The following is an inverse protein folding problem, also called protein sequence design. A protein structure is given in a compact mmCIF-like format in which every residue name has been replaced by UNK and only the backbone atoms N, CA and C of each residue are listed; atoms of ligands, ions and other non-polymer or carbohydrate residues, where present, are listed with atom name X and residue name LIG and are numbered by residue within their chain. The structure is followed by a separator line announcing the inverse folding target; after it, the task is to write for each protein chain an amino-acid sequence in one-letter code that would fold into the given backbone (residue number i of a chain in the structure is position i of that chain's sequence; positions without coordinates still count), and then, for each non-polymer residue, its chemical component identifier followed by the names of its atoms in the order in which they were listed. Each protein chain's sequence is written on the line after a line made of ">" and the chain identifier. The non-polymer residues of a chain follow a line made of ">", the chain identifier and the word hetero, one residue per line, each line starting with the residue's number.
data_IF_508682763100
#
_entry.id   IF_508682763100
#
_cell.length_a   1.000
_cell.length_b   1.000
_cell.length_c   1.000
_cell.angle_alpha   90.00
_cell.angle_beta   90.00
_cell.angle_gamma   90.00
#
_symmetry.space_group_name_H-M   'P 1'
#
loop_
_entity.id
_entity.type
_entity.pdbx_description
1 polymer ?
#
# COMPACT_ATOMS: atom_id res chain seq x y z
N UNK A 1 7.66 -50.34 5.16
CA UNK A 1 8.94 -50.39 5.51
C UNK A 1 9.36 -49.56 4.51
N UNK A 2 9.38 -49.47 3.31
CA UNK A 2 10.01 -48.66 1.92
C UNK A 2 9.33 -47.21 1.96
N UNK A 3 8.31 -46.78 2.17
CA UNK A 3 8.07 -45.32 2.27
C UNK A 3 9.24 -45.01 3.09
N UNK A 4 9.14 -45.33 4.72
CA UNK A 4 10.42 -44.60 5.85
C UNK A 4 11.70 -44.55 5.24
N UNK A 5 12.19 -45.77 4.54
CA UNK A 5 13.10 -45.43 4.16
C UNK A 5 13.42 -44.84 3.19
N UNK A 6 12.45 -44.19 2.03
CA UNK A 6 12.74 -43.40 0.98
C UNK A 6 12.60 -41.88 1.66
N UNK A 7 11.69 -41.53 2.65
CA UNK A 7 11.38 -40.28 3.37
C UNK A 7 12.97 -39.49 3.92
N UNK A 8 13.16 -40.70 4.67
CA UNK A 8 14.65 -40.69 5.32
C UNK A 8 15.94 -40.70 4.63
N UNK A 9 16.15 -41.07 3.49
CA UNK A 9 17.06 -40.74 2.15
C UNK A 9 16.70 -39.52 2.04
N UNK A 10 15.05 -38.83 1.47
CA UNK A 10 14.97 -37.60 1.03
C UNK A 10 15.15 -36.31 1.93
N UNK A 11 15.04 -37.38 3.44
CA UNK A 11 15.79 -35.91 4.52
C UNK A 11 17.05 -35.22 4.34
N UNK A 12 17.90 -36.58 4.52
CA UNK A 12 19.45 -36.72 4.34
C UNK A 12 19.50 -35.25 3.08
N UNK A 13 19.14 -35.90 1.99
CA UNK A 13 19.40 -35.20 0.66
C UNK A 13 18.67 -33.79 0.58
N UNK A 14 18.04 -33.36 1.41
CA UNK A 14 17.45 -31.98 1.61
C UNK A 14 18.29 -31.06 2.54
N UNK A 15 18.80 -31.67 3.28
CA UNK A 15 19.85 -31.34 4.46
C UNK A 15 21.31 -30.82 3.64
N UNK A 16 21.55 -31.70 3.32
CA UNK A 16 23.18 -31.33 2.11
C UNK A 16 22.65 -30.44 1.32
N UNK A 17 21.35 -30.29 0.55
CA UNK A 17 21.13 -29.15 -0.38
C UNK A 17 20.79 -27.86 0.52
N UNK A 18 20.23 -27.88 1.81
CA UNK A 18 20.31 -26.70 2.46
C UNK A 18 22.07 -26.25 3.32
N UNK A 19 22.79 -26.78 3.19
CA UNK A 19 23.77 -26.64 3.93
C UNK A 19 25.02 -26.22 2.52
N UNK A 20 24.60 -26.94 1.62
CA UNK A 20 24.98 -26.36 0.43
C UNK A 20 24.72 -24.89 -0.36
N UNK A 21 23.34 -24.77 0.15
CA UNK A 21 22.79 -23.23 -0.29
C UNK A 21 23.11 -22.16 0.65
N UNK A 22 23.76 -22.77 2.07
CA UNK A 22 24.26 -21.27 2.88
C UNK A 22 22.73 -21.07 3.57
N UNK A 23 21.42 -21.81 3.58
CA UNK A 23 20.98 -21.95 4.41
C UNK A 23 20.37 -22.58 6.13
N UNK A 24 20.29 -22.03 6.58
CA UNK A 24 19.88 -22.62 8.26
C UNK A 24 18.80 -22.88 8.37
N UNK A 25 18.92 -24.59 8.91
CA UNK A 25 18.13 -25.71 9.02
C UNK A 25 17.59 -25.27 10.33
N UNK A 26 16.32 -24.56 10.81
CA UNK A 26 15.43 -24.50 11.73
C UNK A 26 14.62 -25.15 11.62
N UNK A 27 14.21 -25.86 13.14
CA UNK A 27 12.71 -26.39 13.79
C UNK A 27 11.67 -25.48 13.60
N UNK A 28 11.28 -25.43 12.07
CA UNK A 28 10.67 -24.28 11.45
C UNK A 28 9.01 -23.81 11.75
N UNK A 29 8.67 -25.22 11.77
CA UNK A 29 7.01 -24.60 12.65
C UNK A 29 6.92 -24.66 13.60
N UNK A 30 6.30 -24.17 14.65
CA UNK A 30 5.76 -23.99 16.13
C UNK A 30 4.71 -23.71 15.80
N UNK A 31 4.11 -25.31 16.15
CA UNK A 31 2.33 -25.40 16.19
C UNK A 31 2.02 -25.62 17.41
N UNK A 32 0.42 -25.76 18.27
CA UNK A 32 0.03 -26.41 19.10
C UNK A 32 -1.57 -26.59 18.54
N UNK A 33 -1.51 -26.95 17.93
CA UNK A 33 -2.77 -28.01 17.10
C UNK A 33 -2.62 -29.06 17.46
N UNK A 34 -3.37 -30.15 18.16
CA UNK A 34 -3.40 -31.57 18.16
C UNK A 34 -3.29 -32.57 16.93
N UNK A 35 -2.95 -31.68 15.65
CA UNK A 35 -2.71 -32.49 14.78
C UNK A 35 -1.49 -33.17 14.36
N UNK A 36 -1.30 -33.96 13.75
CA UNK A 36 0.43 -33.86 12.98
C UNK A 36 0.90 -33.10 11.64
N UNK A 37 2.05 -32.44 11.70
CA UNK A 37 1.71 -31.65 10.64
C UNK A 37 1.45 -32.12 9.41
N UNK A 38 2.08 -33.48 8.99
CA UNK A 38 1.41 -33.94 7.68
C UNK A 38 0.42 -34.00 7.69
N UNK A 39 -0.89 -34.01 8.74
CA UNK A 39 -2.37 -33.95 8.23
C UNK A 39 -2.68 -32.92 7.60
N UNK A 40 -1.83 -31.82 8.48
CA UNK A 40 -2.59 -30.07 8.32
C UNK A 40 -1.58 -29.24 7.13
N UNK A 41 -0.99 -30.24 6.09
CA UNK A 41 -0.21 -29.64 4.88
C UNK A 41 0.61 -30.97 4.44
N UNK A 42 1.09 -30.45 3.19
CA UNK A 42 2.28 -31.62 2.58
C UNK A 42 3.49 -31.13 3.44
N UNK A 43 4.10 -31.20 4.10
CA UNK A 43 5.48 -31.52 4.21
C UNK A 43 6.17 -30.88 3.51
N UNK A 44 6.26 -31.47 2.41
CA UNK A 44 7.66 -31.33 1.42
C UNK A 44 7.46 -30.03 1.43
N UNK A 45 6.76 -28.47 0.75
CA UNK A 45 6.28 -27.40 0.43
C UNK A 45 6.96 -26.60 1.47
N UNK A 46 7.16 -27.17 2.69
CA UNK A 46 7.12 -26.30 4.21
C UNK A 46 9.19 -26.79 4.14
N UNK A 47 9.57 -27.32 3.53
CA UNK A 47 11.02 -28.11 3.64
C UNK A 47 11.75 -26.61 3.45
N UNK A 48 11.76 -26.08 2.31
CA UNK A 48 12.51 -24.52 1.88
C UNK A 48 12.39 -23.58 2.78
N UNK A 49 11.64 -23.47 3.67
CA UNK A 49 11.41 -22.12 4.55
C UNK A 49 12.70 -22.37 5.79
N UNK A 50 13.71 -22.25 5.86
CA UNK A 50 15.12 -22.19 6.42
C UNK A 50 15.11 -20.66 6.30
N UNK A 51 15.73 -19.79 6.99
CA UNK A 51 15.86 -18.87 7.09
C UNK A 51 16.90 -18.67 6.63
N UNK A 52 17.22 -17.26 5.15
CA UNK A 52 18.37 -17.33 4.89
C UNK A 52 19.80 -16.58 5.54
N UNK A 53 21.21 -17.08 5.21
CA UNK A 53 22.02 -16.43 6.26
C UNK A 53 21.99 -15.37 5.04
N UNK A 54 23.07 -13.79 6.10
CA UNK A 54 23.11 -12.69 5.62
C UNK A 54 24.52 -13.36 4.85
N UNK A 55 24.71 -13.19 3.40
CA UNK A 55 26.29 -13.28 3.09
C UNK A 55 27.28 -12.76 3.63
N UNK A 56 28.49 -13.78 3.06
CA UNK A 56 29.66 -12.62 3.86
C UNK A 56 29.95 -11.54 3.65
N UNK A 57 30.84 -10.79 4.40
CA UNK A 57 30.55 -9.18 4.04
C UNK A 57 29.45 -8.38 3.91
N UNK A 58 28.79 -8.49 4.07
CA UNK A 58 27.06 -7.57 4.40
C UNK A 58 27.74 -6.67 5.84
N UNK A 59 27.31 -5.76 5.54
CA UNK A 59 27.08 -4.68 6.55
C UNK A 59 26.70 -5.08 7.56
N UNK A 60 27.25 -4.80 9.01
CA UNK A 60 26.88 -5.38 10.08
C UNK A 60 25.75 -4.35 10.84
N UNK A 61 25.49 -3.34 10.24
CA UNK A 61 24.14 -2.94 10.35
C UNK A 61 23.23 -3.32 9.68
N UNK A 62 23.01 -3.71 8.41
CA UNK A 62 22.57 -4.68 7.62
C UNK A 62 21.84 -5.61 8.26
N UNK A 63 22.78 -6.33 9.09
CA UNK A 63 22.47 -7.74 9.66
C UNK A 63 21.55 -7.49 10.87
N UNK A 64 22.00 -6.56 11.87
CA UNK A 64 21.28 -6.44 12.63
C UNK A 64 19.91 -5.77 12.17
N UNK A 65 19.93 -4.93 11.19
CA UNK A 65 18.32 -4.32 11.16
C UNK A 65 17.82 -5.71 10.67
N UNK A 66 18.06 -6.64 9.56
CA UNK A 66 17.88 -7.82 9.41
C UNK A 66 17.27 -8.68 10.33
N UNK A 67 18.05 -8.74 11.56
CA UNK A 67 17.64 -9.90 12.64
C UNK A 67 16.63 -9.22 13.23
N UNK A 68 16.34 -8.04 13.96
CA UNK A 68 15.37 -7.20 14.48
C UNK A 68 14.11 -7.34 13.42
N UNK A 69 13.82 -7.36 12.44
CA UNK A 69 12.91 -6.92 11.49
C UNK A 69 12.53 -8.56 11.57
N UNK A 70 13.24 -9.42 11.55
CA UNK A 70 12.56 -11.24 11.19
C UNK A 70 12.29 -11.35 12.52
N UNK A 71 12.69 -11.18 14.06
CA UNK A 71 12.49 -11.32 14.73
C UNK A 71 10.78 -10.30 15.20
N UNK A 72 10.51 -8.96 15.10
CA UNK A 72 9.30 -8.60 15.26
C UNK A 72 8.70 -9.78 14.40
N UNK A 73 8.65 -10.28 13.30
CA UNK A 73 7.39 -11.02 12.80
C UNK A 73 7.12 -12.62 12.74
N UNK A 74 8.66 -13.31 12.97
CA UNK A 74 8.61 -14.41 14.01
C UNK A 74 7.65 -14.34 15.01
N UNK A 75 7.85 -13.54 16.44
CA UNK A 75 7.45 -13.39 17.33
C UNK A 75 5.80 -13.18 16.77
N UNK A 76 5.15 -12.35 16.27
CA UNK A 76 3.90 -12.30 15.67
C UNK A 76 3.44 -13.58 15.25
N UNK A 77 4.08 -14.07 14.68
CA UNK A 77 3.64 -15.47 13.62
C UNK A 77 3.46 -16.51 14.63
N UNK A 78 4.54 -16.42 15.66
CA UNK A 78 4.27 -17.82 16.75
C UNK A 78 3.05 -16.91 17.83
N UNK A 79 2.44 -16.07 17.99
CA UNK A 79 1.84 -15.85 18.69
C UNK A 79 0.57 -16.80 19.09
N UNK A 80 0.32 -17.80 17.95
CA UNK A 80 -1.24 -18.54 17.46
C UNK A 80 -0.80 -19.41 18.86
N UNK A 81 0.23 -19.84 19.46
CA UNK A 81 0.66 -20.94 20.12
C UNK A 81 -0.11 -20.93 21.11
N UNK A 82 -0.17 -19.77 21.74
CA UNK A 82 -0.54 -19.78 23.27
C UNK A 82 -2.13 -19.83 23.34
N UNK A 83 -3.33 -18.97 22.58
CA UNK A 83 -4.60 -18.87 22.40
C UNK A 83 -4.78 -20.39 22.14
N UNK A 84 -4.32 -21.47 21.37
CA UNK A 84 -4.37 -22.69 21.03
C UNK A 84 -3.98 -23.54 22.32
N UNK A 85 -2.74 -23.45 22.70
CA UNK A 85 -2.54 -24.30 23.80
C UNK A 85 -3.74 -24.25 24.96
N UNK A 86 -4.00 -22.95 25.09
CA UNK A 86 -4.81 -22.85 26.44
C UNK A 86 -6.17 -23.38 26.14
N UNK A 87 -6.94 -23.44 24.84
CA UNK A 87 -8.36 -23.99 24.35
C UNK A 87 -8.03 -25.64 24.56
N UNK A 88 -6.85 -26.24 24.17
CA UNK A 88 -6.89 -27.59 23.99
C UNK A 88 -6.98 -28.21 25.55
N UNK A 89 -5.88 -27.14 26.33
CA UNK A 89 -6.12 -27.75 28.14
C UNK A 89 -7.30 -27.59 28.70
N UNK A 90 -8.31 -26.68 27.89
CA UNK A 90 -9.95 -26.23 28.80
C UNK A 90 -10.09 -24.81 28.84
N UNK A 91 -8.99 -24.39 29.10
CA UNK A 91 -9.22 -22.75 29.76
C UNK A 91 -9.55 -21.90 28.45
N UNK A 92 -10.90 -21.67 28.40
CA UNK A 92 -11.02 -20.76 27.39
C UNK A 92 -11.44 -19.54 27.82
N UNK A 93 -11.04 -18.95 28.89
CA UNK A 93 -10.77 -17.42 29.68
C UNK A 93 -9.32 -17.20 28.99
N UNK A 94 -8.50 -18.23 29.51
CA UNK A 94 -7.10 -17.96 28.97
C UNK A 94 -6.48 -17.95 27.82
N UNK A 95 -7.44 -19.20 26.96
CA UNK A 95 -7.51 -18.93 25.10
C UNK A 95 -7.88 -17.23 24.52
N UNK A 96 -9.38 -16.71 25.08
CA UNK A 96 -9.08 -15.62 24.77
C UNK A 96 -8.50 -14.12 25.18
N UNK A 97 -8.04 -14.37 25.93
CA UNK A 97 -7.12 -13.29 26.63
C UNK A 97 -5.46 -13.51 26.38
N UNK A 98 -5.49 -14.73 26.18
CA UNK A 98 -4.09 -14.76 25.20
C UNK A 98 -4.75 -14.83 23.54
N UNK A 99 -5.05 -14.72 22.93
CA UNK A 99 -5.41 -14.17 21.71
C UNK A 99 -5.75 -12.42 21.33
N UNK A 100 -6.27 -12.13 22.62
CA UNK A 100 -6.51 -10.69 22.42
C UNK A 100 -5.28 -9.93 22.71
N UNK A 101 -3.88 -10.26 23.42
CA UNK A 101 -2.67 -10.29 23.52
C UNK A 101 -1.93 -10.34 22.34
N UNK A 102 -2.25 -11.34 21.56
CA UNK A 102 -1.63 -11.18 20.09
C UNK A 102 -1.84 -10.29 18.76
N UNK A 103 -3.61 -10.21 18.90
CA UNK A 103 -4.15 -9.42 17.99
C UNK A 103 -3.38 -7.84 18.44
N UNK A 104 -3.03 -7.62 20.06
CA UNK A 104 -2.27 -6.13 20.47
C UNK A 104 -0.95 -6.49 19.90
N UNK A 105 -0.03 -7.50 20.13
CA UNK A 105 1.16 -7.69 19.07
C UNK A 105 1.18 -7.25 17.70
N UNK A 106 -0.05 -7.84 16.85
CA UNK A 106 -0.09 -7.65 15.78
C UNK A 106 -0.35 -5.87 15.64
N UNK A 107 -1.18 -5.25 16.39
CA UNK A 107 -1.06 -4.22 16.18
C UNK A 107 -0.02 -3.25 16.39
N UNK A 108 0.99 -3.34 17.21
CA UNK A 108 2.34 -3.11 17.94
C UNK A 108 3.57 -3.15 16.44
N UNK A 109 3.00 -4.55 15.88
CA UNK A 109 4.04 -5.20 15.04
C UNK A 109 4.93 -3.94 14.29
N UNK A 110 4.01 -2.53 13.33
CA UNK A 110 4.06 -1.69 12.69
C UNK A 110 4.85 -0.76 13.49
N UNK A 111 4.86 -0.23 14.46
CA UNK A 111 5.08 0.73 15.11
C UNK A 111 6.39 0.29 15.70
N UNK A 112 6.46 -1.14 15.62
CA UNK A 112 8.22 -1.42 15.94
C UNK A 112 9.04 -1.75 14.65
N UNK A 113 8.21 -2.03 13.89
CA UNK A 113 9.22 -1.74 12.65
C UNK A 113 9.12 -0.29 12.06
N UNK A 114 8.23 0.46 12.12
CA UNK A 114 8.77 1.87 12.60
C UNK A 114 10.08 2.88 13.18
N UNK A 115 10.78 1.82 13.86
CA UNK A 115 11.18 2.21 14.82
C UNK A 115 12.83 1.71 14.63
N UNK A 116 12.84 0.67 13.92
CA UNK A 116 14.03 0.20 13.64
C UNK A 116 14.95 0.60 12.73
N UNK A 117 14.76 2.06 12.30
CA UNK A 117 15.99 3.15 11.65
C UNK A 117 16.47 3.35 10.16
N UNK A 118 17.84 3.24 9.97
CA UNK A 118 17.90 3.71 8.66
C UNK A 118 17.48 2.43 7.44
N UNK A 119 16.93 1.38 7.67
CA UNK A 119 16.79 0.34 6.19
C UNK A 119 15.18 0.39 6.29
N UNK A 120 14.52 1.07 7.12
CA UNK A 120 13.10 1.00 6.88
C UNK A 120 12.26 1.15 5.81
N UNK A 121 13.10 2.17 5.22
CA UNK A 121 12.85 2.51 3.37
C UNK A 121 12.99 1.25 2.41
N UNK A 122 13.75 0.07 3.03
CA UNK A 122 13.81 -0.75 2.04
C UNK A 122 12.76 -1.46 1.15
N UNK A 123 12.83 -1.72 -0.26
CA UNK A 123 11.21 -1.93 -0.67
C UNK A 123 11.22 -2.91 -0.34
N UNK A 124 12.10 -4.44 -0.62
CA UNK A 124 12.05 -5.49 -0.13
C UNK A 124 11.43 -5.97 0.69
N UNK A 125 11.53 -5.53 2.40
CA UNK A 125 11.26 -5.29 3.76
C UNK A 125 9.66 -4.56 3.55
N UNK A 126 9.64 -3.38 3.36
CA UNK A 126 8.02 -2.82 3.18
C UNK A 126 7.03 -3.58 2.47
N UNK A 127 7.50 -4.13 1.56
CA UNK A 127 6.46 -4.84 0.56
C UNK A 127 5.85 -6.47 1.30
N UNK A 128 6.83 -6.61 1.37
CA UNK A 128 6.49 -7.94 2.99
C UNK A 128 5.91 -7.87 4.11
N UNK A 129 6.26 -6.53 4.56
CA UNK A 129 5.18 -6.36 5.99
C UNK A 129 3.83 -6.27 5.50
N UNK A 130 3.41 -5.77 4.31
CA UNK A 130 1.57 -5.31 4.11
C UNK A 130 1.27 -7.23 3.72
N UNK A 131 2.23 -7.80 3.61
CA UNK A 131 1.78 -8.78 2.73
C UNK A 131 1.90 -9.74 4.51
N UNK A 132 2.54 -9.90 5.29
CA UNK A 132 2.49 -10.54 6.18
C UNK A 132 1.79 -10.01 7.63
N UNK A 133 1.28 -8.64 7.18
CA UNK A 133 0.63 -7.92 8.40
C UNK A 133 -0.71 -8.39 7.87
N UNK A 134 -1.11 -8.57 6.75
CA UNK A 134 -2.50 -8.88 5.96
C UNK A 134 -2.85 -10.19 6.00
N UNK A 135 -2.11 -11.62 6.28
CA UNK A 135 -1.58 -12.74 6.31
C UNK A 135 -1.86 -12.80 7.63
N UNK A 136 -1.45 -12.24 8.69
CA UNK A 136 -1.24 -12.40 10.12
C UNK A 136 -3.00 -12.20 10.74
N UNK A 137 -3.14 -11.51 9.91
CA UNK A 137 -4.70 -10.50 10.48
C UNK A 137 -5.87 -11.90 9.64
N UNK A 138 -5.68 -12.43 8.76
CA UNK A 138 -6.42 -13.87 8.23
C UNK A 138 -6.59 -14.97 9.24
N UNK A 139 -5.32 -14.97 9.56
CA UNK A 139 -4.46 -16.29 10.60
C UNK A 139 -4.95 -16.02 12.07
N UNK A 140 -5.16 -14.67 12.27
CA UNK A 140 -5.90 -14.63 13.89
C UNK A 140 -7.53 -14.71 13.60
N UNK A 141 -8.07 -14.58 12.37
CA UNK A 141 -9.60 -14.94 11.92
C UNK A 141 -9.53 -16.71 12.07
N UNK A 142 -8.80 -17.12 11.80
CA UNK A 142 -8.55 -19.42 11.47
C UNK A 142 -8.67 -19.39 12.85
N UNK A 143 -7.23 -18.82 13.62
CA UNK A 143 -7.46 -19.22 15.18
C UNK A 143 -8.78 -18.94 16.51
N UNK A 144 -9.17 -17.84 15.57
CA UNK A 144 -11.00 -16.96 16.54
C UNK A 144 -11.31 -18.15 16.37
N UNK A 145 -11.91 -19.07 15.03
CA UNK A 145 -12.64 -19.72 14.14
C UNK A 145 -12.75 -21.31 14.74
N UNK A 146 -11.65 -21.65 15.05
CA UNK A 146 -11.09 -23.12 15.36
C UNK A 146 -11.13 -22.60 17.25
N UNK A 147 -11.02 -21.83 17.86
CA UNK A 147 -11.27 -21.89 19.76
C UNK A 147 -12.90 -21.52 19.74
N UNK A 148 -13.70 -21.36 19.02
CA UNK A 148 -15.08 -21.22 18.87
C UNK A 148 -15.44 -22.59 18.74
N UNK A 149 -14.91 -23.52 17.67
CA UNK A 149 -15.28 -24.86 17.14
C UNK A 149 -15.24 -25.41 18.50
N UNK A 150 -14.05 -25.43 18.86
CA UNK A 150 -13.62 -25.81 20.37
C UNK A 150 -14.15 -26.33 21.27
N UNK A 151 -14.71 -24.73 21.73
CA UNK A 151 -15.60 -25.04 22.56
C UNK A 151 -16.80 -25.47 22.15
N UNK A 152 -17.39 -25.31 21.48
CA UNK A 152 -18.77 -25.72 20.98
C UNK A 152 -18.62 -27.50 20.82
N UNK A 153 -17.73 -28.06 20.91
CA UNK A 153 -16.96 -29.42 20.50
C UNK A 153 -17.37 -30.06 19.19
N UNK A 154 -16.87 -29.50 18.43
CA UNK A 154 -16.79 -29.60 16.89
C UNK A 154 -15.08 -29.59 16.63
N UNK A 155 -15.08 -30.31 15.70
CA UNK A 155 -13.61 -30.75 14.97
C UNK A 155 -13.47 -29.15 14.42
N UNK A 156 -12.15 -28.44 14.56
CA UNK A 156 -12.08 -27.31 13.65
C UNK A 156 -10.40 -27.99 12.82
N UNK A 157 -10.10 -28.81 12.28
CA UNK A 157 -9.21 -29.20 11.52
C UNK A 157 -9.32 -28.23 10.54
N UNK A 158 -10.17 -27.92 9.34
CA UNK A 158 -10.06 -27.32 8.35
C UNK A 158 -9.62 -26.16 8.72
N UNK A 159 -9.85 -25.14 10.06
CA UNK A 159 -9.50 -24.22 10.19
C UNK A 159 -7.79 -24.17 10.98
N UNK A 160 -7.62 -25.13 11.93
CA UNK A 160 -6.03 -25.28 12.07
C UNK A 160 -5.40 -25.92 10.47
N UNK A 161 -5.71 -26.42 9.23
CA UNK A 161 -5.03 -26.43 8.17
C UNK A 161 -4.99 -25.09 7.53
N UNK A 162 -5.70 -23.81 7.81
CA UNK A 162 -5.72 -22.73 7.14
C UNK A 162 -4.81 -21.64 8.04
N UNK A 163 -4.55 -22.18 9.24
CA UNK A 163 -3.63 -21.59 10.13
C UNK A 163 -2.48 -21.86 10.00
N UNK A 164 -2.18 -23.34 10.02
CA UNK A 164 -0.47 -23.56 9.44
C UNK A 164 -0.19 -23.23 7.83
N UNK A 165 -0.47 -23.48 7.09
CA UNK A 165 -0.94 -22.52 5.50
C UNK A 165 -0.52 -21.08 5.52
N UNK A 166 -1.09 -19.90 6.56
CA UNK A 166 -1.05 -19.11 6.52
C UNK A 166 0.99 -18.57 7.42
N UNK A 167 0.89 -19.75 8.27
CA UNK A 167 2.10 -20.17 8.82
C UNK A 167 3.43 -19.45 7.86
N UNK A 168 3.14 -20.92 6.60
CA UNK A 168 4.04 -21.00 6.00
C UNK A 168 4.33 -19.97 5.00
N UNK A 169 2.97 -19.48 4.31
CA UNK A 169 3.18 -17.93 3.41
C UNK A 169 3.49 -16.83 4.75
N UNK A 170 3.73 -16.90 5.65
CA UNK A 170 4.87 -15.51 6.27
C UNK A 170 5.78 -16.32 6.69
N UNK A 171 6.64 -17.19 6.44
CA UNK A 171 7.52 -17.93 6.48
C UNK A 171 8.31 -17.02 5.43
N UNK A 172 7.50 -17.72 4.41
CA UNK A 172 7.99 -17.64 2.60
C UNK A 172 8.06 -15.96 2.27
N UNK A 173 7.51 -15.21 2.29
CA UNK A 173 7.39 -13.51 2.21
C UNK A 173 8.57 -13.21 3.43
N UNK A 174 8.79 -13.95 4.20
CA UNK A 174 10.06 -12.95 5.33
C UNK A 174 11.20 -13.74 4.58
N UNK A 175 11.18 -14.66 4.31
CA UNK A 175 12.53 -15.05 3.65
C UNK A 175 12.79 -14.82 2.36
N UNK A 176 11.99 -14.46 1.25
CA UNK A 176 12.17 -13.52 0.10
C UNK A 176 12.46 -12.48 0.75
N UNK A 177 11.80 -11.57 1.50
CA UNK A 177 11.84 -10.34 1.61
C UNK A 177 13.60 -10.08 2.00
N UNK A 178 14.11 -11.11 3.06
CA UNK A 178 15.49 -10.85 3.46
C UNK A 178 16.28 -11.51 2.58
N UNK A 179 16.59 -12.41 1.64
CA UNK A 179 16.76 -12.74 0.35
C UNK A 179 17.19 -11.49 -0.81
N UNK A 180 16.02 -10.85 -0.69
CA UNK A 180 16.00 -9.76 -1.39
C UNK A 180 16.83 -8.02 -1.23
N UNK A 181 16.47 -8.09 0.61
CA UNK A 181 17.25 -7.29 1.50
C UNK A 181 18.91 -7.37 1.42
N UNK A 182 19.55 -8.71 1.56
CA UNK A 182 20.72 -9.70 1.79
C UNK A 182 21.11 -8.62 0.07
N UNK A 183 20.55 -9.00 -0.90
CA UNK A 183 21.17 -8.72 -2.13
C UNK A 183 20.96 -7.22 -2.56
N UNK A 184 20.01 -6.52 -1.65
CA UNK A 184 20.12 -4.86 -1.99
C UNK A 184 20.02 -4.36 -0.59
N UNK A 185 20.64 -4.05 0.34
CA UNK A 185 20.34 -3.37 1.55
C UNK A 185 19.69 -1.84 1.34
N UNK A 186 20.42 -1.44 0.15
CA UNK A 186 20.23 0.26 0.16
C UNK A 186 18.94 0.11 -0.38
N UNK A 187 18.03 -0.83 -1.16
CA UNK A 187 17.37 -1.08 -2.08
C UNK A 187 17.43 -0.14 -3.23
N UNK A 188 18.29 0.29 -3.68
CA UNK A 188 18.71 0.80 -5.34
C UNK A 188 18.36 -0.01 -5.62
N UNK A 189 18.72 -1.11 -6.33
CA UNK A 189 18.20 -1.76 -7.24
C UNK A 189 16.53 -2.16 -7.11
N UNK A 190 15.90 -2.38 -6.33
CA UNK A 190 14.36 -2.46 -6.24
C UNK A 190 13.85 -1.43 -7.23
N UNK A 191 14.66 -0.21 -6.58
CA UNK A 191 14.04 1.39 -7.02
C UNK A 191 14.27 1.17 -8.62
N UNK A 192 14.79 1.12 -8.62
CA UNK A 192 15.66 1.29 -10.62
C UNK A 192 14.63 0.72 -10.79
N UNK A 193 14.79 -1.05 -10.47
CA UNK A 193 13.61 -1.67 -11.71
C UNK A 193 12.06 -1.33 -11.73
N UNK A 194 11.76 -0.73 -10.34
CA UNK A 194 10.48 -0.23 -10.28
C UNK A 194 9.89 0.92 -11.59
N UNK A 195 10.95 2.20 -10.97
CA UNK A 195 11.02 2.87 -11.90
C UNK A 195 11.45 3.01 -13.78
N UNK A 196 12.11 1.63 -13.63
CA UNK A 196 12.14 1.14 -14.81
C UNK A 196 10.81 0.64 -15.43
N UNK A 197 10.25 -0.28 -14.87
CA UNK A 197 8.67 -0.90 -14.95
C UNK A 197 7.72 0.00 -15.30
N UNK A 198 7.59 1.30 -14.26
CA UNK A 198 6.72 2.73 -14.68
C UNK A 198 6.97 3.42 -15.55
N UNK A 199 8.59 3.51 -16.21
CA UNK A 199 8.89 4.54 -17.24
C UNK A 199 7.97 4.47 -18.56
N UNK A 200 7.54 3.31 -18.86
CA UNK A 200 6.88 2.94 -20.00
C UNK A 200 5.28 4.20 -19.89
N UNK A 201 4.58 3.49 -18.94
CA UNK A 201 4.04 4.53 -18.15
C UNK A 201 4.32 5.82 -18.10
N UNK A 202 4.90 6.19 -17.67
CA UNK A 202 5.17 7.90 -17.08
C UNK A 202 5.61 8.68 -18.98
N UNK A 203 5.83 7.59 -19.83
CA UNK A 203 6.36 8.47 -21.33
C UNK A 203 5.21 7.86 -21.78
N UNK A 204 3.96 7.04 -21.67
CA UNK A 204 2.42 7.44 -22.74
C UNK A 204 1.93 8.81 -21.58
N UNK A 205 2.20 8.78 -20.46
CA UNK A 205 1.37 10.21 -19.98
C UNK A 205 2.32 11.45 -20.47
N UNK A 206 3.51 11.50 -20.97
CA UNK A 206 4.22 12.11 -21.39
C UNK A 206 3.48 12.79 -22.81
N UNK A 207 2.74 13.84 -22.58
CA UNK A 207 1.53 14.35 -24.18
C UNK A 207 2.63 15.36 -24.49
N UNK A 208 3.21 15.04 -25.93
CA UNK A 208 3.36 15.80 -26.97
C UNK A 208 2.75 17.08 -26.59
N UNK A 209 3.40 18.46 -26.17
CA UNK A 209 2.77 19.52 -25.89
C UNK A 209 3.35 20.47 -27.45
N UNK A 210 3.67 19.82 -28.57
CA UNK A 210 3.71 20.53 -30.12
C UNK A 210 2.58 19.56 -30.77
N UNK A 211 1.75 18.84 -30.05
CA UNK A 211 0.67 17.63 -30.60
C UNK A 211 -0.08 18.78 -31.12
N UNK A 212 -0.75 19.13 -32.54
CA UNK A 212 -1.67 19.90 -33.07
C UNK A 212 -2.92 19.61 -32.47
N UNK A 213 -3.17 19.10 -32.10
CA UNK A 213 -4.42 18.63 -31.05
C UNK A 213 -5.05 19.62 -29.69
N UNK A 214 -3.30 20.25 -29.54
CA UNK A 214 -2.72 20.71 -28.26
C UNK A 214 -3.18 22.48 -28.35
N UNK A 215 -2.50 22.47 -29.62
CA UNK A 215 -2.51 24.03 -30.41
C UNK A 215 -3.41 24.77 -29.51
N UNK A 216 -3.42 26.16 -29.07
CA UNK A 216 -4.26 27.19 -28.42
C UNK A 216 -5.13 27.20 -29.82
N UNK A 217 -6.50 27.37 -29.21
CA UNK A 217 -7.64 28.11 -29.67
C UNK A 217 -8.49 29.27 -29.70
N UNK A 218 -8.28 29.62 -30.76
CA UNK A 218 -8.68 31.58 -30.55
C UNK A 218 -7.21 32.34 -29.55
N UNK A 219 -6.33 32.05 -29.58
CA UNK A 219 -5.47 32.49 -28.32
C UNK A 219 -5.78 31.93 -26.77
N UNK A 220 -6.78 30.70 -26.57
CA UNK A 220 -7.27 29.99 -25.34
C UNK A 220 -6.47 28.58 -25.31
N UNK A 221 -5.43 28.68 -24.58
CA UNK A 221 -4.87 27.16 -24.44
C UNK A 221 -5.35 26.33 -23.37
N UNK A 222 -4.98 25.37 -23.67
CA UNK A 222 -5.80 24.44 -23.01
C UNK A 222 -6.47 24.37 -21.69
N UNK A 223 -5.34 24.83 -20.89
CA UNK A 223 -4.78 25.14 -19.56
C UNK A 223 -5.75 26.59 -18.96
N UNK A 224 -5.76 27.38 -19.88
CA UNK A 224 -6.77 28.63 -19.87
C UNK A 224 -8.31 28.61 -19.48
N UNK A 225 -8.38 27.43 -20.76
CA UNK A 225 -9.98 25.96 -20.98
C UNK A 225 -10.14 25.59 -19.40
N UNK A 226 -9.14 24.79 -18.91
CA UNK A 226 -9.40 24.03 -17.73
C UNK A 226 -9.54 24.71 -16.38
N UNK A 227 -8.94 25.81 -16.46
CA UNK A 227 -8.91 26.76 -15.24
C UNK A 227 -10.30 27.98 -15.11
N UNK A 228 -10.67 28.16 -16.55
CA UNK A 228 -11.73 28.73 -16.91
C UNK A 228 -13.13 27.94 -16.73
N UNK A 229 -12.71 26.73 -17.07
CA UNK A 229 -14.18 25.76 -16.68
C UNK A 229 -14.46 25.62 -15.33
N UNK A 230 -13.20 25.68 -15.21
CA UNK A 230 -13.37 25.06 -12.99
C UNK A 230 -13.70 26.31 -12.07
N UNK A 231 -13.60 27.60 -12.99
CA UNK A 231 -14.15 29.27 -12.06
C UNK A 231 -15.55 28.93 -12.75
N UNK A 232 -15.95 28.65 -14.04
CA UNK A 232 -17.51 28.92 -14.50
C UNK A 232 -18.25 28.06 -13.37
N UNK A 233 -17.40 26.99 -12.95
CA UNK A 233 -18.98 25.97 -12.31
C UNK A 233 -18.66 26.30 -10.71
N UNK A 234 -17.49 27.35 -10.28
CA UNK A 234 -17.67 27.96 -9.19
C UNK A 234 -18.35 29.58 -9.34
N UNK A 235 -19.18 29.48 -10.41
CA UNK A 235 -20.42 30.32 -10.42
C UNK A 235 -19.78 31.99 -11.28
N UNK A 236 -18.41 31.98 -11.80
CA UNK A 236 -17.96 33.28 -12.52
C UNK A 236 -18.46 33.14 -13.71
N UNK A 237 -18.83 34.01 -14.24
CA UNK A 237 -20.18 34.70 -15.38
C UNK A 237 -18.63 34.28 -16.22
N UNK A 238 -19.29 33.86 -18.20
CA UNK A 238 -18.25 34.03 -19.07
C UNK A 238 -17.73 35.01 -19.79
N UNK A 239 -18.70 36.53 -19.13
CA UNK A 239 -18.13 37.63 -19.68
C UNK A 239 -16.85 37.96 -18.83
N UNK A 240 -17.04 37.34 -17.37
CA UNK A 240 -15.81 37.88 -16.86
C UNK A 240 -14.66 36.83 -17.05
N UNK A 241 -15.30 35.50 -17.73
CA UNK A 241 -14.02 34.65 -17.90
C UNK A 241 -13.49 35.05 -18.78
N UNK A 242 -13.90 35.49 -20.21
CA UNK A 242 -13.35 36.51 -21.32
C UNK A 242 -12.43 37.51 -21.11
N UNK A 243 -13.02 38.40 -20.14
CA UNK A 243 -12.36 39.65 -19.59
C UNK A 243 -10.62 39.30 -19.03
N UNK A 244 -10.73 38.52 -18.42
CA UNK A 244 -9.60 37.50 -17.14
C UNK A 244 -8.46 36.91 -18.27
N UNK A 245 -8.81 36.58 -19.14
CA UNK A 245 -7.96 35.81 -20.44
C UNK A 245 -7.77 36.86 -21.61
N UNK A 246 -8.60 38.14 -21.68
CA UNK A 246 -7.92 39.04 -22.55
C UNK A 246 -8.91 38.77 -23.97
N UNK A 247 -9.72 37.97 -23.87
CA UNK A 247 -10.23 37.96 -25.35
C UNK A 247 -11.38 38.15 -25.62
N UNK A 248 -12.52 38.08 -26.74
CA UNK A 248 -13.73 38.43 -26.36
C UNK A 248 -14.71 37.15 -25.94
N UNK A 249 -16.01 37.76 -25.61
CA UNK A 249 -16.28 36.41 -25.36
C UNK A 249 -17.48 35.72 -26.24
N UNK A 250 -17.37 36.03 -27.59
CA UNK A 250 -17.93 35.12 -28.65
C UNK A 250 -16.59 34.44 -28.69
N UNK A 251 -15.17 34.84 -28.77
CA UNK A 251 -14.15 33.83 -29.29
C UNK A 251 -13.97 32.63 -28.09
N UNK A 252 -14.32 33.37 -26.65
CA UNK A 252 -14.23 32.40 -25.40
C UNK A 252 -15.11 31.59 -25.62
N UNK A 253 -16.64 31.84 -25.84
CA UNK A 253 -17.40 30.33 -26.39
C UNK A 253 -17.47 29.40 -27.34
N UNK A 254 -16.75 29.90 -28.52
CA UNK A 254 -15.73 29.16 -29.76
C UNK A 254 -15.26 28.42 -29.02
N UNK A 255 -13.76 29.24 -28.55
CA UNK A 255 -12.99 27.81 -28.32
C UNK A 255 -13.76 27.16 -27.11
N UNK A 256 -14.31 27.93 -25.99
CA UNK A 256 -14.82 26.39 -25.16
C UNK A 256 -15.20 25.12 -25.62
N UNK A 257 -16.29 25.96 -26.82
CA UNK A 257 -17.03 24.57 -27.45
C UNK A 257 -15.79 23.54 -28.39
N UNK A 258 -14.78 23.88 -29.05
CA UNK A 258 -13.91 22.92 -29.76
C UNK A 258 -13.04 22.78 -28.32
N UNK A 259 -12.64 23.07 -27.66
CA UNK A 259 -11.69 22.25 -26.49
C UNK A 259 -12.48 21.45 -25.85
N UNK A 260 -14.40 21.59 -25.69
CA UNK A 260 -14.85 20.24 -25.38
C UNK A 260 -14.59 18.88 -25.87
N UNK A 261 -14.81 19.33 -27.66
CA UNK A 261 -15.09 18.43 -28.87
C UNK A 261 -13.89 18.01 -28.93
N UNK A 262 -12.21 18.64 -28.74
CA UNK A 262 -11.01 18.07 -28.63
C UNK A 262 -11.14 16.85 -27.52
N UNK A 263 -11.17 16.99 -26.07
CA UNK A 263 -11.66 16.15 -25.10
C UNK A 263 -12.12 15.00 -25.67
N UNK A 264 -13.19 15.02 -25.86
CA UNK A 264 -13.90 14.05 -26.39
C UNK A 264 -13.44 12.95 -27.67
N UNK A 265 -12.25 13.39 -28.82
CA UNK A 265 -12.29 13.51 -29.90
C UNK A 265 -10.75 12.51 -29.50
N UNK A 266 -9.50 13.28 -28.79
CA UNK A 266 -8.56 12.86 -28.47
C UNK A 266 -8.38 12.82 -27.00
N UNK A 267 -9.21 11.42 -26.39
CA UNK A 267 -8.83 11.31 -24.46
C UNK A 267 -7.69 11.28 -24.11
N UNK A 268 -6.73 10.48 -25.16
CA UNK A 268 -5.16 10.03 -24.67
C UNK A 268 -4.13 11.04 -24.95
N UNK A 269 -4.20 12.44 -25.61
CA UNK A 269 -3.62 13.20 -25.67
C UNK A 269 -4.29 14.54 -25.13
N UNK A 270 -5.31 14.97 -25.63
CA UNK A 270 -6.09 16.35 -24.99
C UNK A 270 -6.77 15.62 -23.57
N UNK A 271 -7.06 14.64 -23.12
CA UNK A 271 -8.04 14.18 -22.43
C UNK A 271 -7.00 13.84 -21.19
N UNK A 272 -5.97 13.34 -21.11
CA UNK A 272 -4.92 13.05 -20.03
C UNK A 272 -4.43 14.54 -19.95
N UNK A 273 -3.75 15.83 -20.82
CA UNK A 273 -3.22 16.81 -20.55
C UNK A 273 -4.26 17.33 -19.47
N UNK A 274 -5.62 17.82 -19.96
CA UNK A 274 -7.10 18.08 -18.85
C UNK A 274 -6.94 17.82 -17.58
N UNK A 275 -6.45 16.43 -17.50
CA UNK A 275 -6.02 16.04 -16.02
C UNK A 275 -4.95 16.51 -15.48
N UNK A 276 -4.07 16.56 -15.98
CA UNK A 276 -2.61 16.87 -15.85
C UNK A 276 -2.92 18.48 -15.07
N UNK A 277 -3.96 18.96 -15.87
CA UNK A 277 -4.28 20.66 -15.89
C UNK A 277 -5.16 21.19 -15.04
N UNK A 278 -6.01 20.10 -13.99
CA UNK A 278 -7.28 20.67 -13.44
C UNK A 278 -6.19 20.60 -11.92
N UNK A 279 -5.21 20.23 -11.57
CA UNK A 279 -4.37 20.36 -10.44
C UNK A 279 -3.42 21.10 -10.44
N UNK A 280 -2.93 21.95 -11.73
CA UNK A 280 -1.89 22.95 -11.46
C UNK A 280 -2.43 24.61 -11.04
N UNK A 281 -1.84 25.33 -10.73
CA UNK A 281 -2.34 26.25 -10.32
C UNK A 281 -2.37 27.43 -11.64
N UNK A 282 -3.27 28.48 -12.36
CA UNK A 282 -2.85 29.18 -13.48
C UNK A 282 -3.13 30.63 -13.55
N UNK A 283 -1.71 31.19 -13.73
CA UNK A 283 -1.26 32.50 -13.67
C UNK A 283 -2.62 33.39 -13.65
N UNK A 284 -3.48 33.72 -14.57
CA UNK A 284 -4.40 34.82 -14.95
C UNK A 284 -4.94 34.36 -13.89
N UNK A 285 -5.81 33.02 -13.30
CA UNK A 285 -7.57 33.01 -12.73
C UNK A 285 -6.48 33.24 -10.78
N UNK A 286 -5.51 32.76 -10.83
CA UNK A 286 -4.88 32.43 -9.10
C UNK A 286 -4.81 33.73 -8.99
N UNK A 287 -3.72 34.69 -9.67
CA UNK A 287 -3.39 36.27 -9.45
C UNK A 287 -4.63 36.98 -9.41
N UNK A 288 -5.73 37.16 -9.80
CA UNK A 288 -6.74 36.95 -9.60
C UNK A 288 -7.81 37.25 -8.44
N UNK A 289 -7.51 36.22 -7.65
CA UNK A 289 -7.86 35.80 -6.52
C UNK A 289 -6.65 35.83 -5.43
N UNK A 290 -5.68 35.93 -5.49
CA UNK A 290 -4.76 36.59 -4.65
C UNK A 290 -4.31 37.85 -4.17
N UNK A 291 -4.78 38.77 -4.21
CA UNK A 291 -4.16 39.46 -3.03
C UNK A 291 -4.03 39.44 -1.61
N UNK A 292 -2.90 38.48 -1.59
CA UNK A 292 -2.20 38.45 -0.10
C UNK A 292 -3.30 37.15 0.93
N UNK A 293 -2.98 36.22 -0.35
CA UNK A 293 -3.76 34.86 0.66
C UNK A 293 -2.42 33.59 0.65
N UNK A 294 -2.17 32.94 1.90
CA UNK A 294 -1.78 31.68 2.01
C UNK A 294 -2.25 30.75 0.46
N UNK A 295 -1.48 29.83 0.10
CA UNK A 295 -1.92 28.62 -0.66
C UNK A 295 -3.45 28.17 -0.67
N UNK A 296 -4.12 28.59 -1.77
CA UNK A 296 -5.51 27.68 -1.51
C UNK A 296 -5.29 26.42 -0.78
N UNK A 297 -6.36 25.86 0.00
CA UNK A 297 -6.65 24.34 0.16
C UNK A 297 -6.59 23.42 -0.84
N UNK A 298 -7.28 24.00 -1.95
CA UNK A 298 -7.04 22.58 -3.15
C UNK A 298 -5.47 22.54 -3.52
N UNK A 299 -4.61 23.81 -3.48
CA UNK A 299 -3.21 23.77 -3.81
C UNK A 299 -2.42 22.40 -2.61
N UNK A 300 -2.94 22.86 -1.27
CA UNK A 300 -2.31 22.04 -0.10
C UNK A 300 -2.44 20.82 -0.21
N UNK A 301 -3.68 20.14 -0.75
CA UNK A 301 -3.65 18.82 -1.43
C UNK A 301 -2.96 18.05 -1.66
N UNK A 302 -2.33 18.92 -2.92
CA UNK A 302 -1.56 17.69 -4.00
C UNK A 302 0.27 18.44 -3.23
N UNK A 303 0.42 19.04 -2.32
CA UNK A 303 2.00 19.64 -1.43
C UNK A 303 2.09 19.44 -0.15
N UNK A 304 1.01 19.62 0.40
CA UNK A 304 0.85 19.13 2.05
C UNK A 304 0.17 17.71 2.36
N UNK A 305 0.99 17.02 2.67
CA UNK A 305 0.69 15.36 2.51
C UNK A 305 -0.15 15.58 3.88
N UNK A 306 0.05 16.03 5.16
CA UNK A 306 -0.76 15.40 6.35
C UNK A 306 -1.96 16.31 6.14
N UNK A 307 -2.09 17.82 5.39
CA UNK A 307 -3.48 17.96 5.07
C UNK A 307 -4.39 17.27 4.41
N UNK A 308 -3.71 16.79 3.35
CA UNK A 308 -4.43 15.43 2.58
C UNK A 308 -5.17 14.89 3.28
N UNK A 309 -4.00 13.61 4.28
CA UNK A 309 -4.68 12.73 5.21
C UNK A 309 -5.40 13.38 6.06
N UNK A 310 -5.54 14.62 6.58
CA UNK A 310 -6.78 15.14 7.23
C UNK A 310 -8.28 15.51 6.31
N UNK A 311 -8.26 15.68 5.35
CA UNK A 311 -9.27 15.80 4.82
C UNK A 311 -9.51 14.33 4.27
N UNK A 312 -8.98 13.76 3.96
CA UNK A 312 -9.27 12.24 3.58
C UNK A 312 -9.97 11.85 4.87
N UNK A 313 -9.72 11.66 5.65
CA UNK A 313 -10.04 11.41 7.29
C UNK A 313 -11.35 12.00 7.17
N UNK A 314 -11.27 13.17 7.08
CA UNK A 314 -12.59 13.78 7.49
C UNK A 314 -13.70 13.65 6.75
N UNK A 315 -13.62 12.87 5.35
CA UNK A 315 -14.22 12.71 4.65
C UNK A 315 -14.77 11.56 4.95
N UNK A 316 -14.33 10.44 5.06
CA UNK A 316 -14.88 9.23 5.67
C UNK A 316 -15.44 9.25 6.52
N UNK A 317 -14.95 9.77 7.68
CA UNK A 317 -15.80 10.08 9.33
C UNK A 317 -17.22 9.89 9.02
N UNK A 318 -17.35 11.20 8.48
CA UNK A 318 -18.48 12.06 7.45
C UNK A 318 -19.48 11.53 7.24
N UNK A 319 -18.81 10.57 5.96
CA UNK A 319 -19.36 8.89 5.68
C UNK A 319 -19.74 8.28 6.27
N UNK A 320 -19.50 8.00 7.37
CA UNK A 320 -19.55 7.03 8.40
C UNK A 320 -20.60 7.48 9.32
N UNK A 321 -20.56 9.11 9.59
CA UNK A 321 -21.64 9.43 10.73
C UNK A 321 -23.00 9.79 9.77
N UNK A 322 -22.85 9.53 8.21
CA UNK A 322 -24.31 9.55 7.71
C UNK A 322 -24.34 10.96 7.07
N UNK A 323 -23.51 11.64 7.50
CA UNK A 323 -23.70 13.53 6.90
C UNK A 323 -22.75 13.46 5.68
N UNK A 324 -23.30 14.54 4.78
CA UNK A 324 -22.74 15.12 3.67
C UNK A 324 -21.30 15.46 3.44
N UNK A 325 -20.30 14.39 2.86
CA UNK A 325 -18.96 14.11 3.03
C UNK A 325 -18.37 15.65 2.32
N UNK A 326 -19.63 15.92 1.16
CA UNK A 326 -19.27 16.71 0.35
C UNK A 326 -19.11 18.50 0.94
N UNK A 327 -20.39 18.75 1.24
CA UNK A 327 -20.66 20.10 1.97
C UNK A 327 -19.78 19.84 3.69
N UNK A 328 -19.37 19.20 4.12
CA UNK A 328 -18.53 18.71 5.41
C UNK A 328 -17.14 19.66 4.73
N UNK A 329 -16.69 18.53 3.80
CA UNK A 329 -15.27 18.91 3.65
C UNK A 329 -15.06 20.19 3.06
N UNK A 330 -16.26 20.88 2.24
CA UNK A 330 -16.23 22.63 1.62
C UNK A 330 -16.76 23.50 2.61
N UNK A 331 -17.36 23.36 3.45
CA UNK A 331 -17.36 23.94 4.85
C UNK A 331 -15.95 24.19 6.10
N UNK A 332 -15.55 22.68 6.04
CA UNK A 332 -14.88 22.80 6.99
C UNK A 332 -12.71 23.01 6.44
N UNK A 333 -12.75 22.59 5.17
CA UNK A 333 -11.66 22.76 4.79
C UNK A 333 -11.69 23.61 3.28
N UNK A 334 -12.35 23.83 3.11
CA UNK A 334 -12.59 24.83 1.36
C UNK A 334 -12.11 23.63 0.61
N UNK A 335 -12.37 22.40 0.14
CA UNK A 335 -12.08 21.32 -0.70
C UNK A 335 -13.17 20.70 -1.00
N UNK A 336 -13.25 20.11 -2.37
CA UNK A 336 -14.14 19.33 -2.89
C UNK A 336 -14.24 17.88 -2.44
N UNK A 337 -14.67 17.13 -2.37
CA UNK A 337 -14.27 15.73 -2.67
C UNK A 337 -13.55 14.80 -3.92
N UNK A 338 -14.02 15.39 -4.51
CA UNK A 338 -13.57 15.37 -5.98
C UNK A 338 -11.63 16.27 -5.74
N UNK A 339 -11.53 17.09 -5.45
CA UNK A 339 -10.06 17.38 -5.12
C UNK A 339 -9.29 16.72 -4.39
N UNK A 340 -10.49 16.12 -3.41
CA UNK A 340 -9.74 14.95 -2.40
C UNK A 340 -9.16 13.83 -2.86
N UNK A 341 -9.84 13.23 -4.15
CA UNK A 341 -9.90 11.94 -4.44
C UNK A 341 -8.61 11.76 -5.87
N UNK A 342 -8.72 13.08 -6.23
CA UNK A 342 -7.43 13.54 -7.68
C UNK A 342 -6.47 14.12 -6.24
N UNK A 343 -6.42 14.60 -5.59
CA UNK A 343 -5.08 14.42 -4.69
C UNK A 343 -4.63 12.78 -4.30
N UNK A 344 -5.34 11.96 -3.76
CA UNK A 344 -5.55 10.88 -3.42
C UNK A 344 -4.92 10.04 -4.41
N UNK A 345 -5.34 10.26 -5.97
CA UNK A 345 -4.98 9.51 -6.71
C UNK A 345 -3.49 9.46 -7.28
N UNK A 346 -2.90 11.22 -7.28
CA UNK A 346 -1.36 11.60 -7.41
C UNK A 346 -0.38 11.21 -6.42
N UNK A 347 -0.99 11.01 -5.22
CA UNK A 347 -0.25 10.79 -3.76
C UNK A 347 0.08 9.03 -3.74
N UNK A 348 -1.19 8.52 -4.51
CA UNK A 348 -1.01 6.97 -4.69
C UNK A 348 0.03 6.58 -5.62
N UNK A 349 0.42 7.55 -7.02
CA UNK A 349 0.91 7.48 -8.05
C UNK A 349 2.36 7.93 -7.94
N UNK A 350 2.90 8.79 -6.88
CA UNK A 350 4.08 9.34 -6.03
C UNK A 350 4.65 8.05 -5.57
N UNK A 351 4.88 7.09 -5.71
CA UNK A 351 5.61 5.85 -5.39
C UNK A 351 6.84 5.69 -5.00
N UNK A 352 7.53 7.09 -5.30
CA UNK A 352 9.12 7.79 -4.98
C UNK A 352 8.76 8.14 -3.55
N UNK A 353 8.04 7.92 -2.97
CA UNK A 353 7.42 8.48 -1.29
C UNK A 353 7.00 6.72 -0.71
N UNK A 354 7.93 6.10 -0.66
CA UNK A 354 7.72 4.77 0.19
C UNK A 354 6.57 5.06 1.38
N UNK A 355 6.83 6.33 2.31
CA UNK A 355 5.44 6.43 3.28
C UNK A 355 4.27 6.82 2.85
N UNK A 356 4.19 6.94 1.61
CA UNK A 356 3.04 7.52 0.96
C UNK A 356 1.80 6.52 1.12
N UNK A 357 2.20 4.91 1.07
CA UNK A 357 1.59 3.85 0.76
C UNK A 357 1.25 3.17 2.07
N UNK A 358 2.51 3.22 3.22
CA UNK A 358 1.96 2.68 4.68
C UNK A 358 0.91 3.80 5.19
N UNK A 359 0.98 5.09 4.74
CA UNK A 359 0.05 6.10 5.65
C UNK A 359 -1.28 6.00 4.93
N UNK A 360 -1.61 5.59 3.73
CA UNK A 360 -3.03 5.31 3.32
C UNK A 360 -3.86 4.14 3.07
N UNK A 361 -3.09 2.95 3.78
CA UNK A 361 -3.58 1.56 4.36
C UNK A 361 -4.17 1.53 6.30
N UNK A 362 -3.32 2.82 6.75
CA UNK A 362 -4.26 2.80 8.01
C UNK A 362 -5.55 4.16 8.03
#
# INVERSE_FOLDING_TARGET
>A
MLGKFFKKAKETVSGISDAVRGVEHVDWITHAFPYSLEMLMDVDEARDLSRPRPPAGLDPAAVQYADAWYGIWARVRDGHVAPVQAVEAGDVAGAQQALAQWEAQLAQADVEQARLGEFRGNRHLLLANSDIHTTLGAMVEEVREYIGLRISGQDPMEHATEAITRVVSIHTSMNNALLGFYHDPSGAAARAAENAAFAPIEAMRQVNPAAPELQPVLGVSLHDWVAASAKMHAGVPGDEIARILGVERPQWDQASAEWTQRVQMFPMTVGMEYANLMSRPHPKFDAAGSAGGAPSNAARLSTDRDFYIECAAAAAAATEAGLDAGGYLESNYGVTVAQVGSAGVNWMMDLRNADSLITLQQ
#
